data_IF_191598202885
#
_entry.id   IF_191598202885
#
_cell.length_a   1.000
_cell.length_b   1.000
_cell.length_c   1.000
_cell.angle_alpha   90.00
_cell.angle_beta   90.00
_cell.angle_gamma   90.00
#
_symmetry.space_group_name_H-M   'P 1'
#
loop_
_entity.id
_entity.type
_entity.pdbx_description
1 polymer ?
#
# COMPACT_ATOMS: atom_id res chain seq x y z
N UNK A 1 -0.12 33.52 1.05
CA UNK A 1 0.43 33.91 2.74
C UNK A 1 -0.70 33.06 2.97
N UNK A 2 -0.22 32.33 4.17
CA UNK A 2 -1.31 31.76 5.09
C UNK A 2 -1.36 33.05 6.29
N UNK A 3 -2.40 32.70 6.83
CA UNK A 3 -2.91 33.44 7.26
C UNK A 3 -2.34 33.11 9.46
N UNK A 4 -2.49 34.13 10.29
CA UNK A 4 -2.33 33.61 11.24
C UNK A 4 -3.05 32.26 12.11
N UNK A 5 -4.13 32.52 11.53
CA UNK A 5 -4.96 31.75 11.58
C UNK A 5 -4.84 29.98 11.44
N UNK A 6 -4.30 30.44 9.54
CA UNK A 6 -4.30 29.07 9.18
C UNK A 6 -3.09 28.36 9.83
N UNK A 7 -1.92 28.84 10.19
CA UNK A 7 -0.88 28.42 11.07
C UNK A 7 -1.24 28.14 12.61
N UNK A 8 -1.88 28.62 13.67
CA UNK A 8 -2.71 28.05 14.58
C UNK A 8 -3.79 26.49 14.23
N UNK A 9 -4.40 26.85 13.00
CA UNK A 9 -5.01 25.64 12.79
C UNK A 9 -4.20 24.41 12.61
N UNK A 10 -3.28 24.63 12.17
CA UNK A 10 -2.07 23.44 11.37
C UNK A 10 -1.58 23.30 12.93
N UNK A 11 -0.89 24.09 13.40
CA UNK A 11 -0.25 23.13 14.88
C UNK A 11 -1.48 22.45 15.46
N UNK A 12 -2.55 23.05 15.45
CA UNK A 12 -3.84 22.03 16.67
C UNK A 12 -3.95 20.98 15.87
N UNK A 13 -3.88 20.69 14.33
CA UNK A 13 -4.19 19.43 13.21
C UNK A 13 -3.09 18.35 13.80
N UNK A 14 -1.45 18.98 14.22
CA UNK A 14 -0.41 18.49 14.32
C UNK A 14 -0.54 17.84 16.03
N UNK A 15 -0.63 18.56 16.86
CA UNK A 15 -0.64 18.45 18.22
C UNK A 15 -1.77 17.41 19.11
N UNK A 16 -2.83 17.61 18.17
CA UNK A 16 -3.94 16.71 19.51
C UNK A 16 -4.58 16.36 17.65
N UNK A 17 -4.37 16.37 16.69
CA UNK A 17 -5.09 15.80 15.64
C UNK A 17 -4.74 14.29 15.19
N UNK A 18 -3.45 14.33 15.39
CA UNK A 18 -2.81 13.34 14.93
C UNK A 18 -2.32 13.41 13.67
N UNK A 19 -2.23 14.69 12.95
CA UNK A 19 -1.92 14.76 11.57
C UNK A 19 -0.29 14.76 11.13
N UNK A 20 0.21 14.04 10.09
CA UNK A 20 1.45 13.41 10.26
C UNK A 20 1.37 13.29 8.11
N UNK A 21 3.57 13.28 7.90
CA UNK A 21 3.60 12.86 7.05
C UNK A 21 3.99 11.22 7.07
N UNK A 22 3.04 10.65 6.73
CA UNK A 22 2.76 9.40 6.54
C UNK A 22 4.57 8.80 6.25
N UNK A 23 4.52 9.26 5.12
CA UNK A 23 6.00 8.74 4.44
C UNK A 23 6.49 9.93 3.41
N UNK A 24 7.79 10.16 3.19
CA UNK A 24 8.53 10.59 2.36
C UNK A 24 9.13 9.77 1.01
N UNK A 25 9.05 9.23 -0.04
CA UNK A 25 9.19 7.96 -1.05
C UNK A 25 9.66 8.72 -1.91
N UNK A 26 10.98 8.21 -2.07
CA UNK A 26 12.14 8.69 -3.46
C UNK A 26 11.97 7.13 -4.46
N UNK A 27 11.73 8.17 -5.75
CA UNK A 27 11.97 6.79 -6.67
C UNK A 27 12.78 7.00 -6.94
N UNK A 28 13.63 5.61 -7.41
CA UNK A 28 14.90 5.63 -7.83
C UNK A 28 14.81 4.69 -9.45
N UNK A 29 15.40 5.36 -10.44
CA UNK A 29 15.56 4.28 -12.07
C UNK A 29 16.54 3.82 -11.83
N UNK A 30 16.55 2.43 -11.71
CA UNK A 30 17.83 1.28 -11.85
C UNK A 30 18.08 1.09 -13.19
N UNK A 31 17.42 1.38 -14.48
CA UNK A 31 18.50 0.96 -16.10
C UNK A 31 19.55 1.45 -15.94
N UNK A 32 20.41 2.14 -15.17
CA UNK A 32 21.46 3.09 -15.21
C UNK A 32 22.10 1.42 -14.99
N UNK A 33 22.11 0.95 -14.00
CA UNK A 33 22.72 -0.31 -12.97
C UNK A 33 22.96 -2.01 -13.95
N UNK A 34 22.74 -1.86 -14.80
CA UNK A 34 22.24 -3.14 -15.90
C UNK A 34 23.79 -3.89 -16.14
N UNK A 35 24.46 -4.88 -15.75
CA UNK A 35 25.43 -5.16 -16.31
C UNK A 35 25.73 -7.02 -16.73
N UNK A 36 26.57 -7.09 -17.16
CA UNK A 36 26.81 -8.31 -17.70
C UNK A 36 26.05 -9.69 -16.61
N UNK A 37 26.52 -9.65 -15.25
CA UNK A 37 26.56 -10.01 -14.36
C UNK A 37 25.20 -9.77 -13.02
N UNK A 38 24.83 -10.87 -12.76
CA UNK A 38 23.98 -10.54 -11.12
C UNK A 38 24.66 -9.77 -10.13
N UNK A 39 26.22 -10.09 -9.86
CA UNK A 39 26.91 -9.69 -8.58
C UNK A 39 27.00 -7.95 -9.11
N UNK A 40 27.97 -7.65 -10.24
CA UNK A 40 28.18 -6.52 -10.52
C UNK A 40 26.99 -5.36 -10.67
N UNK A 41 25.97 -5.84 -11.33
CA UNK A 41 24.37 -5.38 -11.15
C UNK A 41 23.97 -5.01 -10.27
N UNK A 42 23.82 -5.95 -9.05
CA UNK A 42 23.78 -5.54 -7.49
C UNK A 42 24.39 -4.46 -7.21
N UNK A 43 25.94 -4.44 -6.90
CA UNK A 43 26.91 -3.56 -6.54
C UNK A 43 26.39 -2.41 -7.49
N UNK A 44 26.30 -2.26 -8.12
CA UNK A 44 25.79 -0.50 -9.22
C UNK A 44 24.48 -0.13 -7.88
N UNK A 45 23.57 -1.17 -8.28
CA UNK A 45 22.10 -0.64 -7.37
C UNK A 45 22.60 -0.26 -6.23
N UNK A 46 23.37 -1.34 -5.58
CA UNK A 46 23.87 -0.59 -4.18
C UNK A 46 24.23 0.99 -4.06
N UNK A 47 25.19 0.79 -4.57
CA UNK A 47 25.68 2.16 -4.27
C UNK A 47 25.14 3.89 -5.29
N UNK A 48 24.19 3.12 -6.36
CA UNK A 48 23.26 4.44 -6.98
C UNK A 48 22.12 4.77 -6.08
N UNK A 49 21.44 3.68 -5.28
CA UNK A 49 20.08 3.83 -4.37
C UNK A 49 21.33 4.87 -2.97
N UNK A 50 22.41 3.89 -2.64
CA UNK A 50 22.73 5.19 -1.55
C UNK A 50 22.83 6.17 -1.85
N UNK A 51 23.85 6.79 -2.94
CA UNK A 51 24.39 8.14 -3.72
C UNK A 51 22.76 8.80 -3.41
N UNK A 52 21.97 8.11 -4.10
CA UNK A 52 20.81 9.35 -4.30
C UNK A 52 19.82 9.12 -3.00
N UNK A 53 19.41 8.70 -2.51
CA UNK A 53 18.90 8.49 -1.05
C UNK A 53 19.75 8.67 0.25
N UNK A 54 21.29 9.22 0.11
CA UNK A 54 21.94 9.36 1.30
C UNK A 54 21.49 10.60 2.32
N UNK A 55 20.75 11.63 1.99
CA UNK A 55 20.36 12.96 2.67
C UNK A 55 18.95 12.05 3.10
N UNK A 56 17.87 11.07 2.95
CA UNK A 56 16.58 11.14 3.04
C UNK A 56 16.30 11.43 4.75
N UNK A 57 17.02 10.75 5.07
CA UNK A 57 16.42 10.55 6.27
C UNK A 57 17.12 11.96 7.33
N UNK A 58 18.20 12.61 7.06
CA UNK A 58 18.21 13.97 7.36
C UNK A 58 17.44 15.01 7.14
N UNK A 59 17.32 15.26 5.92
CA UNK A 59 16.05 16.05 4.84
C UNK A 59 14.79 16.01 5.55
N UNK A 60 14.34 14.57 6.05
CA UNK A 60 12.91 14.78 6.51
C UNK A 60 12.98 15.14 8.13
N UNK A 61 13.82 14.77 8.84
CA UNK A 61 14.44 15.72 10.71
C UNK A 61 14.29 16.90 10.37
N UNK A 62 14.96 17.72 9.49
CA UNK A 62 15.14 19.01 9.49
C UNK A 62 13.95 19.47 8.59
N UNK A 63 13.07 19.29 7.80
CA UNK A 63 11.73 19.09 7.37
C UNK A 63 10.15 19.09 8.48
N UNK A 64 10.67 18.79 9.41
CA UNK A 64 10.19 17.51 10.61
C UNK A 64 9.79 18.96 11.59
N UNK A 65 11.30 19.53 12.21
CA UNK A 65 11.65 20.10 12.78
C UNK A 65 10.95 21.84 12.41
N UNK A 66 11.40 22.34 10.79
CA UNK A 66 10.77 23.37 10.34
C UNK A 66 9.68 23.90 10.27
N UNK A 67 8.88 22.62 9.29
CA UNK A 67 7.57 22.70 9.45
C UNK A 67 6.11 22.16 10.81
N UNK A 68 6.70 21.94 11.80
CA UNK A 68 6.31 21.37 13.22
C UNK A 68 5.36 19.95 12.69
N UNK A 69 5.38 19.62 11.29
CA UNK A 69 5.16 18.07 11.06
C UNK A 69 5.85 17.02 11.29
N UNK A 70 5.48 16.06 12.02
CA UNK A 70 5.99 14.68 12.05
C UNK A 70 6.13 14.12 10.51
N UNK A 71 7.65 13.61 9.72
CA UNK A 71 7.58 12.44 8.97
C UNK A 71 7.54 11.24 9.78
N UNK A 72 6.85 10.52 9.68
CA UNK A 72 6.64 8.93 10.13
C UNK A 72 8.18 8.39 9.44
N UNK A 73 7.62 8.13 8.05
CA UNK A 73 8.55 7.28 7.66
C UNK A 73 9.39 7.79 6.33
N UNK A 74 10.22 7.28 5.83
CA UNK A 74 11.66 8.06 4.78
C UNK A 74 11.79 6.32 4.22
N UNK A 75 11.51 6.12 3.08
CA UNK A 75 11.59 5.25 2.05
C UNK A 75 11.69 5.26 0.56
N UNK A 76 12.22 4.12 -0.19
CA UNK A 76 12.56 4.16 -1.74
C UNK A 76 11.96 3.36 -2.18
N UNK A 77 11.54 3.35 -3.38
CA UNK A 77 10.76 2.81 -4.58
C UNK A 77 11.90 2.37 -5.57
N UNK A 78 12.16 1.39 -5.71
CA UNK A 78 12.99 1.15 -7.14
C UNK A 78 12.17 0.66 -8.71
N UNK A 79 13.09 0.71 -9.43
CA UNK A 79 12.23 0.19 -10.85
C UNK A 79 11.84 -1.48 -10.53
N UNK A 80 11.13 -2.23 -10.99
CA UNK A 80 10.83 -3.57 -11.08
C UNK A 80 12.08 -4.34 -11.89
N UNK A 81 12.39 -4.68 -9.99
CA UNK A 81 13.68 -5.90 -10.14
C UNK A 81 13.71 -6.95 -11.35
N UNK A 82 12.50 -7.18 -11.45
CA UNK A 82 12.43 -8.19 -12.43
C UNK A 82 12.70 -8.02 -13.98
N UNK A 83 12.78 -6.64 -14.35
CA UNK A 83 13.04 -6.27 -15.57
C UNK A 83 14.50 -5.73 -15.32
N UNK A 84 15.18 -5.38 -14.28
CA UNK A 84 16.56 -5.29 -14.26
C UNK A 84 17.41 -6.67 -13.97
N UNK A 85 16.90 -7.46 -13.61
CA UNK A 85 17.33 -8.72 -13.56
C UNK A 85 17.15 -10.00 -15.13
N UNK A 86 16.13 -9.85 -15.49
CA UNK A 86 15.94 -10.71 -17.00
C UNK A 86 16.49 -11.26 -17.34
N UNK A 87 17.97 -10.76 -17.52
CA UNK A 87 19.29 -11.79 -18.19
C UNK A 87 19.77 -13.04 -17.01
N UNK A 88 19.44 -12.75 -16.16
CA UNK A 88 19.59 -13.85 -14.75
C UNK A 88 18.89 -14.11 -13.74
N UNK A 89 17.96 -14.26 -13.62
CA UNK A 89 16.36 -14.03 -13.22
C UNK A 89 16.69 -15.19 -11.97
N UNK A 90 16.94 -16.18 -11.65
CA UNK A 90 17.83 -17.09 -10.92
C UNK A 90 18.36 -16.40 -10.04
N UNK A 91 19.53 -15.22 -9.92
CA UNK A 91 19.94 -14.34 -9.89
C UNK A 91 19.56 -13.30 -9.10
N UNK A 92 18.07 -12.95 -9.61
CA UNK A 92 17.59 -12.10 -8.98
C UNK A 92 17.63 -11.78 -7.29
N UNK A 93 17.51 -12.74 -6.66
CA UNK A 93 17.95 -12.35 -5.16
C UNK A 93 19.12 -11.95 -4.46
N UNK A 94 20.46 -11.57 -5.59
CA UNK A 94 21.40 -10.94 -5.18
C UNK A 94 21.80 -9.49 -5.01
N UNK A 95 20.22 -9.00 -6.15
CA UNK A 95 19.84 -7.69 -5.87
C UNK A 95 19.46 -7.37 -4.83
N UNK A 96 18.10 -8.23 -4.80
CA UNK A 96 17.48 -8.32 -3.54
C UNK A 96 18.04 -7.84 -2.25
N UNK A 97 19.07 -8.62 -2.29
CA UNK A 97 20.09 -8.53 -1.10
C UNK A 97 20.73 -7.04 -0.70
N UNK A 98 20.98 -6.38 -2.50
CA UNK A 98 21.30 -5.29 -2.37
C UNK A 98 21.41 -4.21 -2.16
N UNK A 99 19.80 -4.11 -2.64
CA UNK A 99 18.42 -3.38 -2.05
C UNK A 99 18.26 -3.22 -0.51
N UNK A 100 18.02 -4.46 0.22
CA UNK A 100 17.64 -4.37 2.31
C UNK A 100 19.04 -4.27 2.05
N UNK A 101 20.26 -4.17 1.87
CA UNK A 101 21.48 -3.62 2.39
C UNK A 101 21.45 -2.39 2.57
N UNK A 102 20.98 -1.67 1.14
CA UNK A 102 21.20 0.40 0.81
C UNK A 102 20.02 0.69 1.98
N UNK A 103 18.74 0.11 2.23
CA UNK A 103 17.99 0.36 3.05
C UNK A 103 18.51 0.86 4.49
N UNK A 104 19.20 -0.90 4.68
CA UNK A 104 20.28 -0.76 6.01
C UNK A 104 20.85 0.27 6.01
N UNK A 105 21.88 0.59 5.36
CA UNK A 105 22.82 1.83 5.37
C UNK A 105 22.34 3.27 5.45
N UNK A 106 21.09 3.37 4.99
CA UNK A 106 20.27 4.46 4.58
C UNK A 106 19.41 4.83 5.96
N UNK A 107 19.05 3.84 6.80
CA UNK A 107 18.43 3.80 7.72
C UNK A 107 16.85 4.69 7.58
N UNK A 108 16.53 4.04 6.39
CA UNK A 108 14.86 4.07 5.46
C UNK A 108 14.47 2.98 6.08
N UNK A 109 13.14 3.08 6.15
CA UNK A 109 12.21 1.81 6.67
C UNK A 109 11.58 0.80 6.27
N UNK A 110 11.29 1.19 4.56
CA UNK A 110 11.42 0.06 3.57
C UNK A 110 11.39 0.49 2.28
N UNK A 111 12.17 -0.83 1.66
CA UNK A 111 12.36 -0.51 0.38
C UNK A 111 11.33 -1.26 -0.73
N UNK A 112 10.78 -0.46 -1.50
CA UNK A 112 9.78 -1.56 -2.62
C UNK A 112 10.49 -1.30 -3.81
N UNK A 113 9.26 -1.94 -4.76
CA UNK A 113 10.33 -2.43 -6.04
C UNK A 113 11.18 -3.65 -6.41
N UNK A 114 10.86 -4.97 -5.69
CA UNK A 114 11.58 -6.42 -5.75
C UNK A 114 10.25 -6.54 -6.44
N UNK A 115 9.83 -6.62 -7.45
CA UNK A 115 8.38 -6.68 -8.40
C UNK A 115 8.37 -6.77 -10.07
N UNK A 116 7.09 -7.45 -10.51
CA UNK A 116 7.37 -7.99 -11.71
C UNK A 116 5.71 -7.41 -11.81
N UNK A 117 5.51 -7.11 -13.36
CA UNK A 117 4.38 -6.82 -14.01
C UNK A 117 3.64 -7.58 -15.10
N UNK A 118 3.18 -8.52 -14.78
CA UNK A 118 2.34 -9.93 -15.35
C UNK A 118 1.02 -9.89 -15.69
N UNK A 119 0.55 -8.89 -15.85
CA UNK A 119 -1.27 -8.48 -16.22
C UNK A 119 -1.34 -8.88 -17.04
N UNK A 120 -0.83 -9.05 -18.24
CA UNK A 120 -1.08 -9.30 -19.94
C UNK A 120 -0.79 -10.78 -20.13
N UNK A 121 0.53 -11.33 -19.42
CA UNK A 121 0.69 -12.93 -19.57
C UNK A 121 1.78 -12.83 -18.59
N UNK A 122 2.73 -14.08 -18.46
CA UNK A 122 4.03 -14.42 -17.81
C UNK A 122 4.90 -14.95 -18.66
N UNK A 123 5.64 -13.98 -18.56
CA UNK A 123 7.08 -14.68 -19.47
C UNK A 123 8.11 -15.15 -18.42
N UNK A 124 8.95 -16.21 -19.15
CA UNK A 124 9.53 -16.95 -18.83
C UNK A 124 10.54 -16.63 -17.59
N UNK A 125 11.51 -15.07 -17.42
CA UNK A 125 11.82 -14.82 -16.64
C UNK A 125 11.51 -14.24 -15.72
N UNK A 126 9.95 -13.42 -15.61
CA UNK A 126 9.16 -13.35 -14.81
C UNK A 126 9.04 -14.72 -13.83
N UNK A 127 8.48 -15.54 -14.75
CA UNK A 127 8.20 -16.59 -13.44
C UNK A 127 9.10 -17.37 -12.70
N UNK A 128 10.09 -16.79 -13.14
CA UNK A 128 11.06 -17.62 -12.65
C UNK A 128 11.64 -16.47 -10.86
N UNK A 129 11.35 -15.41 -11.82
CA UNK A 129 11.85 -13.89 -10.79
C UNK A 129 10.31 -14.31 -9.35
N UNK A 130 9.53 -14.51 -10.05
CA UNK A 130 8.39 -14.73 -8.83
C UNK A 130 8.59 -15.61 -7.62
N UNK A 131 8.98 -16.36 -7.98
CA UNK A 131 9.42 -17.79 -7.55
C UNK A 131 10.80 -17.32 -6.50
N UNK A 132 11.04 -16.45 -6.09
CA UNK A 132 12.86 -16.16 -5.86
C UNK A 132 12.31 -15.40 -4.85
N UNK A 133 10.90 -14.89 -4.84
CA UNK A 133 9.80 -13.35 -3.64
C UNK A 133 10.24 -14.33 -2.37
N UNK A 134 9.64 -15.30 -2.11
CA UNK A 134 9.29 -16.13 -0.84
C UNK A 134 10.86 -16.04 0.35
N UNK A 135 11.94 -16.85 -0.63
CA UNK A 135 13.21 -16.62 0.06
C UNK A 135 13.67 -15.38 0.48
N UNK A 136 13.49 -14.66 -0.88
CA UNK A 136 13.92 -12.90 -0.59
C UNK A 136 13.57 -12.52 0.63
N UNK A 137 12.50 -12.25 0.91
CA UNK A 137 11.58 -11.62 1.93
C UNK A 137 11.51 -12.48 3.01
N UNK A 138 12.14 -13.59 3.12
CA UNK A 138 12.43 -14.51 4.51
C UNK A 138 13.46 -14.19 4.92
N UNK A 139 14.59 -13.60 3.96
CA UNK A 139 16.00 -13.43 4.22
C UNK A 139 16.34 -11.90 4.11
N UNK A 140 15.82 -11.34 3.83
CA UNK A 140 15.85 -9.55 3.96
C UNK A 140 14.52 -8.74 5.35
N UNK A 141 14.98 -7.80 5.78
CA UNK A 141 14.30 -7.43 6.64
C UNK A 141 13.12 -5.94 6.38
N UNK A 142 13.62 -5.45 5.13
CA UNK A 142 13.04 -3.63 4.61
C UNK A 142 12.53 -4.16 3.23
N UNK A 143 13.20 -4.78 2.25
CA UNK A 143 12.74 -5.33 0.93
C UNK A 143 11.42 -5.59 0.92
N UNK A 144 10.60 -4.89 0.05
CA UNK A 144 8.72 -5.01 0.05
C UNK A 144 8.77 -5.73 -1.19
N UNK A 145 8.15 -6.83 -1.59
CA UNK A 145 7.86 -6.96 -3.19
C UNK A 145 6.09 -7.13 -3.45
N UNK A 146 5.90 -7.01 -4.74
CA UNK A 146 4.69 -6.53 -5.54
C UNK A 146 4.52 -7.16 -7.03
N UNK A 147 3.67 -7.75 -7.57
CA UNK A 147 3.09 -8.46 -8.26
C UNK A 147 1.83 -7.88 -8.79
N UNK A 148 1.58 -7.02 -10.14
CA UNK A 148 0.90 -7.00 -10.74
C UNK A 148 0.11 -7.80 -11.60
N UNK A 149 -1.02 -8.62 -11.80
CA UNK A 149 -1.71 -10.01 -12.07
C UNK A 149 -2.67 -9.31 -13.12
N UNK A 150 -3.28 -8.26 -13.08
CA UNK A 150 -4.35 -7.89 -14.10
C UNK A 150 -4.32 -6.43 -14.23
N UNK A 151 -5.08 -5.96 -15.31
CA UNK A 151 -5.73 -4.73 -15.32
C UNK A 151 -6.60 -4.62 -16.25
N UNK A 152 -7.03 -3.36 -16.09
CA UNK A 152 -8.81 -3.16 -16.84
C UNK A 152 -8.42 -3.39 -18.64
N UNK A 153 -7.59 -3.18 -18.93
CA UNK A 153 -6.36 -3.41 -20.39
C UNK A 153 -6.65 -4.62 -20.98
N UNK A 154 -5.95 -5.01 -20.15
CA UNK A 154 -5.63 -6.82 -20.49
C UNK A 154 -6.29 -7.81 -19.93
N UNK A 155 -7.37 -7.59 -18.49
CA UNK A 155 -7.66 -8.63 -18.57
C UNK A 155 -7.28 -9.29 -17.08
N UNK A 156 -7.13 -10.19 -16.22
CA UNK A 156 -6.73 -10.89 -15.51
C UNK A 156 -5.35 -12.02 -15.93
N UNK A 157 -4.54 -12.23 -15.57
CA UNK A 157 -3.76 -13.61 -15.38
C UNK A 157 -3.90 -14.22 -14.49
N UNK A 158 -4.56 -15.24 -14.99
CA UNK A 158 -5.21 -16.29 -14.07
C UNK A 158 -3.71 -17.23 -14.15
N UNK A 159 -2.38 -17.51 -14.51
CA UNK A 159 -1.69 -18.38 -14.25
C UNK A 159 -0.78 -17.67 -12.96
N UNK A 160 -0.51 -16.29 -13.05
CA UNK A 160 -0.22 -15.43 -12.31
C UNK A 160 -0.86 -15.58 -10.85
N UNK A 161 -2.09 -15.31 -11.15
CA UNK A 161 -2.67 -15.07 -9.59
C UNK A 161 -2.39 -16.96 -8.77
N UNK A 162 -3.12 -17.85 -9.68
CA UNK A 162 -1.78 -19.59 -9.03
C UNK A 162 -0.79 -19.13 -8.76
N UNK A 163 0.09 -18.70 -9.77
CA UNK A 163 1.30 -18.88 -8.92
C UNK A 163 2.06 -17.70 -7.32
N UNK A 164 0.63 -16.87 -7.36
CA UNK A 164 0.94 -16.08 -6.26
C UNK A 164 0.27 -16.42 -5.11
N UNK A 165 -1.03 -17.26 -5.34
CA UNK A 165 -1.40 -18.18 -3.87
C UNK A 165 -0.34 -18.82 -3.52
N UNK A 166 0.17 -19.53 -4.44
CA UNK A 166 1.80 -20.23 -3.72
C UNK A 166 3.12 -19.78 -3.21
N UNK A 167 3.16 -18.38 -3.92
CA UNK A 167 4.36 -17.40 -3.25
C UNK A 167 3.79 -16.92 -2.07
N UNK A 168 2.78 -16.21 -2.02
CA UNK A 168 2.13 -16.22 -0.61
C UNK A 168 2.07 -17.34 0.41
N UNK A 169 1.63 -18.32 0.37
CA UNK A 169 2.06 -19.42 1.30
C UNK A 169 3.07 -19.62 1.63
N UNK A 170 3.96 -20.34 0.64
CA UNK A 170 5.65 -20.37 0.54
C UNK A 170 6.47 -18.63 1.37
N UNK A 171 5.94 -17.78 1.79
CA UNK A 171 6.35 -16.52 2.14
C UNK A 171 6.74 -16.78 3.18
N UNK A 172 4.85 -16.81 3.75
CA UNK A 172 4.49 -16.78 5.17
C UNK A 172 4.96 -18.56 5.67
N UNK A 173 5.01 -19.56 5.39
CA UNK A 173 5.77 -21.09 5.77
C UNK A 173 7.26 -21.18 5.95
N UNK A 174 8.00 -19.62 4.99
CA UNK A 174 9.47 -19.75 5.33
C UNK A 174 9.67 -18.56 6.52
N UNK A 175 8.50 -18.15 7.15
CA UNK A 175 8.61 -17.17 8.16
C UNK A 175 7.90 -16.89 9.14
N UNK A 176 7.47 -17.91 9.33
CA UNK A 176 6.47 -19.24 10.28
C UNK A 176 6.52 -18.54 11.61
N UNK A 177 8.14 -18.73 11.86
CA UNK A 177 8.72 -18.24 13.07
C UNK A 177 8.30 -16.41 13.43
N UNK A 178 8.34 -15.72 12.49
CA UNK A 178 8.24 -14.33 12.91
C UNK A 178 6.56 -14.30 12.47
N UNK A 179 5.43 -14.98 12.63
CA UNK A 179 3.99 -14.95 12.26
C UNK A 179 3.79 -14.34 10.90
N UNK A 180 4.53 -14.94 9.94
CA UNK A 180 4.76 -14.71 8.54
C UNK A 180 4.64 -13.77 8.19
N UNK A 181 5.45 -12.99 8.68
CA UNK A 181 6.12 -11.27 7.94
C UNK A 181 6.38 -11.14 6.70
N UNK A 182 6.60 -12.85 6.44
CA UNK A 182 7.11 -12.50 4.54
C UNK A 182 5.64 -12.63 3.66
N UNK A 183 5.02 -12.48 4.01
CA UNK A 183 3.57 -12.55 3.69
C UNK A 183 3.05 -10.94 3.47
N UNK A 184 3.41 -10.37 4.68
CA UNK A 184 3.09 -8.87 5.22
C UNK A 184 4.02 -7.83 4.49
N UNK A 185 5.10 -8.43 3.78
CA UNK A 185 5.48 -7.51 3.08
C UNK A 185 5.37 -8.34 1.44
N UNK A 186 4.47 -8.92 1.05
CA UNK A 186 3.66 -9.04 0.15
C UNK A 186 2.48 -8.64 -0.56
N UNK A 187 2.64 -7.85 -1.65
CA UNK A 187 1.29 -7.48 -2.21
C UNK A 187 0.56 -8.12 -3.72
N UNK A 188 -0.19 -8.60 -4.00
CA UNK A 188 -0.93 -9.05 -5.30
C UNK A 188 -1.32 -7.64 -5.54
N UNK A 189 -1.52 -7.08 -7.36
CA UNK A 189 -2.08 -5.94 -7.26
C UNK A 189 -3.23 -6.53 -8.82
N UNK A 190 -4.16 -5.53 -8.85
CA UNK A 190 -4.57 -5.28 -10.43
C UNK A 190 -4.65 -3.74 -10.38
N UNK A 191 -4.41 -3.50 -11.83
CA UNK A 191 -3.94 -2.14 -11.98
C UNK A 191 -3.02 -1.35 -11.23
N UNK A 192 -1.68 -1.92 -11.27
CA UNK A 192 -0.68 -1.39 -10.44
C UNK A 192 -0.51 -0.19 -10.61
N UNK A 193 -0.60 1.22 -9.71
CA UNK A 193 0.20 2.51 -10.32
C UNK A 193 1.51 3.06 -10.29
N UNK A 194 1.79 3.28 -11.37
CA UNK A 194 3.83 3.55 -11.24
C UNK A 194 4.15 4.59 -10.17
N UNK A 195 3.41 5.51 -9.83
CA UNK A 195 4.15 6.42 -8.65
C UNK A 195 3.82 6.23 -7.36
N UNK A 196 3.43 5.08 -7.12
CA UNK A 196 2.41 5.31 -5.78
C UNK A 196 3.78 4.92 -4.27
N UNK A 197 3.44 5.46 -3.46
CA UNK A 197 4.36 5.85 -2.17
C UNK A 197 3.56 4.62 -1.28
N UNK A 198 2.81 3.65 -1.61
CA UNK A 198 1.95 2.26 -0.79
C UNK A 198 2.72 1.65 -0.69
N UNK A 199 3.59 1.27 0.82
CA UNK A 199 4.30 0.00 1.22
C UNK A 199 3.08 -1.09 1.70
N UNK A 200 3.21 -2.10 1.15
CA UNK A 200 4.98 -2.90 0.58
C UNK A 200 4.52 -2.48 -1.08
N UNK A 201 3.31 -2.18 -1.49
CA UNK A 201 3.44 -2.19 -3.12
C UNK A 201 4.25 -1.33 -4.04
N UNK A 202 4.77 -0.80 -3.62
CA UNK A 202 5.25 0.50 -4.45
C UNK A 202 6.79 0.13 -5.20
N UNK A 203 6.41 0.50 -6.11
CA UNK A 203 7.69 0.59 -7.38
C UNK A 203 8.29 1.54 -8.15
N UNK A 204 9.28 2.41 -8.46
CA UNK A 204 9.32 3.26 -9.27
C UNK A 204 8.88 2.90 -10.79
N UNK A 205 8.04 3.61 -11.36
CA UNK A 205 7.53 3.00 -13.00
C UNK A 205 8.73 3.04 -13.99
N UNK A 206 8.32 2.50 -15.26
CA UNK A 206 9.33 2.72 -16.25
C UNK A 206 9.24 4.29 -16.85
N UNK A 207 8.21 4.64 -16.87
CA UNK A 207 8.05 6.43 -17.54
C UNK A 207 8.40 7.35 -16.69
N UNK A 208 8.58 6.99 -15.40
CA UNK A 208 9.14 7.95 -14.52
C UNK A 208 10.59 8.79 -14.41
N UNK A 209 10.75 9.83 -13.55
CA UNK A 209 11.91 10.46 -14.48
C UNK A 209 13.35 9.72 -13.44
N UNK A 210 14.19 10.14 -13.51
CA UNK A 210 15.81 9.08 -12.77
C UNK A 210 15.23 9.02 -11.04
N UNK A 211 14.63 10.26 -10.53
CA UNK A 211 14.87 10.15 -9.30
C UNK A 211 13.67 11.33 -9.33
N UNK A 212 12.65 10.65 -8.11
CA UNK A 212 11.30 11.12 -8.27
C UNK A 212 10.86 11.23 -6.46
N UNK A 213 10.28 12.47 -5.73
CA UNK A 213 10.12 11.97 -4.52
C UNK A 213 8.35 12.23 -4.51
N UNK A 214 8.14 11.04 -4.14
CA UNK A 214 6.63 10.89 -3.32
C UNK A 214 6.45 11.52 -1.96
N UNK A 215 5.38 11.92 -1.78
CA UNK A 215 4.79 12.09 -0.39
C UNK A 215 3.65 11.71 -0.21
N UNK A 216 2.94 10.93 1.26
CA UNK A 216 2.07 10.48 1.44
C UNK A 216 1.65 11.28 3.18
N UNK A 217 0.20 11.85 3.00
CA UNK A 217 0.12 12.34 4.19
C UNK A 217 -1.11 11.89 4.58
N UNK A 218 -0.49 11.42 5.75
CA UNK A 218 -1.96 10.72 6.86
C UNK A 218 -2.81 11.94 7.88
N UNK A 219 -3.97 11.40 8.19
CA UNK A 219 -4.90 12.81 8.81
C UNK A 219 -6.18 12.46 9.17
N UNK A 220 -6.49 10.99 9.26
CA UNK A 220 -7.72 10.19 9.95
C UNK A 220 -8.28 11.29 10.88
N UNK A 221 -6.99 11.05 11.88
CA UNK A 221 -7.49 11.94 13.32
C UNK A 221 -8.27 13.11 12.87
N UNK A 222 -7.53 14.45 12.08
CA UNK A 222 -8.15 15.32 11.75
C UNK A 222 -9.40 15.58 11.06
N UNK A 223 -9.59 14.76 10.67
CA UNK A 223 -11.02 13.77 9.52
C UNK A 223 -12.27 13.91 10.43
N UNK A 224 -11.97 13.20 11.94
CA UNK A 224 -12.08 12.65 12.63
C UNK A 224 -13.00 13.43 13.69
N UNK A 225 -12.02 14.66 13.97
CA UNK A 225 -12.23 15.75 14.68
C UNK A 225 -12.84 17.02 14.18
N UNK A 226 -12.79 16.54 12.99
CA UNK A 226 -13.96 17.52 11.78
C UNK A 226 -15.06 17.87 12.10
N UNK A 227 -15.50 16.33 11.89
CA UNK A 227 -16.86 15.45 11.77
C UNK A 227 -17.43 15.64 13.49
N UNK A 228 -16.53 16.00 15.02
CA UNK A 228 -17.22 15.89 15.92
C UNK A 228 -17.59 17.48 15.92
N UNK A 229 -17.54 18.45 15.14
CA UNK A 229 -17.95 19.68 15.27
C UNK A 229 -18.81 19.70 14.99
N UNK A 230 -19.57 19.15 14.38
CA UNK A 230 -20.86 18.75 13.31
C UNK A 230 -21.44 17.81 13.28
N UNK A 231 -22.47 17.13 14.78
CA UNK A 231 -22.95 16.26 15.12
C UNK A 231 -24.14 15.97 14.26
N UNK A 232 -24.55 17.43 14.38
CA UNK A 232 -26.52 17.14 13.49
C UNK A 232 -26.00 17.80 11.98
N UNK A 233 -25.17 17.59 11.42
CA UNK A 233 -25.03 17.95 9.99
C UNK A 233 -25.40 16.91 9.22
N UNK A 234 -25.80 17.23 8.10
CA UNK A 234 -26.62 15.88 6.99
C UNK A 234 -25.64 15.95 6.14
N UNK A 235 -25.85 14.52 5.56
CA UNK A 235 -24.59 14.01 4.52
C UNK A 235 -24.03 14.67 3.62
N UNK A 236 -24.38 16.09 3.03
CA UNK A 236 -24.15 17.08 2.06
C UNK A 236 -23.17 17.67 3.15
N UNK A 237 -23.56 18.31 4.38
CA UNK A 237 -22.65 19.25 4.57
C UNK A 237 -21.27 18.13 5.59
N UNK A 238 -21.63 16.89 5.68
CA UNK A 238 -20.65 16.34 6.05
C UNK A 238 -19.38 15.64 5.20
N UNK A 239 -19.68 15.43 3.92
CA UNK A 239 -18.99 15.28 2.46
C UNK A 239 -18.51 16.73 1.83
N UNK A 240 -18.61 18.18 2.43
CA UNK A 240 -18.44 19.25 2.42
C UNK A 240 -17.16 19.57 3.66
N UNK A 241 -17.43 18.87 4.46
CA UNK A 241 -16.55 19.30 5.38
C UNK A 241 -15.17 18.58 5.69
N UNK A 242 -15.51 17.12 5.11
CA UNK A 242 -14.60 16.14 4.87
C UNK A 242 -13.50 16.69 3.65
N UNK A 243 -14.10 16.81 2.70
CA UNK A 243 -13.45 17.72 1.58
C UNK A 243 -12.47 18.76 1.92
N UNK A 244 -12.80 19.93 2.60
CA UNK A 244 -12.42 21.19 3.14
C UNK A 244 -11.13 20.77 4.07
N UNK A 245 -11.18 19.62 4.34
CA UNK A 245 -10.58 18.74 5.62
C UNK A 245 -9.32 18.18 5.03
N UNK A 246 -9.62 17.23 3.52
CA UNK A 246 -8.50 16.97 3.22
C UNK A 246 -8.09 17.88 2.03
N UNK A 247 -8.35 18.97 1.81
CA UNK A 247 -7.75 19.68 1.27
C UNK A 247 -6.82 20.74 1.73
N UNK A 248 -7.08 20.98 3.18
CA UNK A 248 -5.99 21.75 4.30
C UNK A 248 -4.82 20.40 4.36
N UNK A 249 -4.89 19.21 4.30
CA UNK A 249 -4.37 18.05 4.89
C UNK A 249 -3.32 18.10 3.50
N UNK A 250 -4.00 17.86 2.12
CA UNK A 250 -3.36 18.25 1.05
C UNK A 250 -2.33 18.88 0.48
N UNK A 251 -2.38 20.21 1.41
CA UNK A 251 -1.75 21.40 1.16
C UNK A 251 -0.20 21.81 2.08
N UNK A 252 -0.63 21.05 2.90
CA UNK A 252 0.61 20.91 3.70
C UNK A 252 1.60 19.93 3.05
N UNK A 253 1.20 18.92 3.07
CA UNK A 253 2.09 17.64 2.60
C UNK A 253 2.57 18.44 1.13
N UNK A 254 1.93 18.89 0.30
CA UNK A 254 2.20 19.47 -0.98
C UNK A 254 3.28 20.37 -0.85
N UNK A 255 3.79 20.88 0.14
CA UNK A 255 4.33 22.10 1.12
C UNK A 255 5.65 21.02 0.80
N UNK A 256 5.77 20.61 1.61
CA UNK A 256 7.42 19.38 2.48
C UNK A 256 7.09 18.74 1.06
N UNK A 257 6.32 18.13 0.34
CA UNK A 257 7.24 17.42 -0.94
C UNK A 257 7.83 18.39 -1.99
N UNK A 258 7.57 19.65 -1.81
CA UNK A 258 8.50 20.54 -2.85
C UNK A 258 9.57 20.60 -2.37
N UNK A 259 9.54 21.58 -1.25
CA UNK A 259 10.92 21.36 -0.34
C UNK A 259 11.69 20.17 -0.13
N UNK A 260 11.22 18.90 0.17
CA UNK A 260 11.84 17.67 -0.08
C UNK A 260 12.50 17.29 -1.58
N UNK A 261 11.97 17.52 -2.32
CA UNK A 261 12.03 16.91 -3.82
C UNK A 261 13.52 18.32 -4.26
N UNK A 262 13.44 19.04 -3.43
CA UNK A 262 14.34 20.41 -3.71
C UNK A 262 15.62 20.44 -3.23
N UNK A 263 15.45 19.45 -1.88
CA UNK A 263 16.69 19.32 -1.13
C UNK A 263 17.03 18.19 -1.15
N UNK A 264 16.74 16.91 -2.03
CA UNK A 264 16.93 15.94 -2.66
C UNK A 264 17.57 15.84 -3.72
N UNK A 265 17.24 17.01 -4.62
CA UNK A 265 17.99 16.96 -5.79
C UNK A 265 17.16 16.46 -6.78
N UNK A 266 15.76 16.05 -6.12
CA UNK A 266 14.77 15.13 -7.27
C UNK A 266 13.58 15.70 -7.84
N UNK A 267 13.12 14.93 -8.47
CA UNK A 267 11.94 15.68 -9.18
C UNK A 267 10.60 15.79 -8.48
N UNK A 268 10.10 16.64 -7.83
CA UNK A 268 8.58 16.40 -7.55
C UNK A 268 7.91 15.59 -8.19
N UNK A 269 7.47 14.29 -7.58
CA UNK A 269 6.31 13.34 -8.15
C UNK A 269 5.03 14.10 -7.65
N UNK A 270 3.91 12.77 -6.77
CA UNK A 270 3.02 12.99 -6.83
C UNK A 270 2.55 13.29 -5.11
N UNK A 271 1.56 14.13 -4.63
CA UNK A 271 1.19 13.82 -3.00
C UNK A 271 0.22 12.74 -3.14
N UNK A 272 0.05 11.69 -2.07
CA UNK A 272 -0.73 10.83 -2.02
C UNK A 272 -1.34 11.24 -0.79
N UNK A 273 -2.64 11.65 -0.85
CA UNK A 273 -3.85 11.53 0.20
C UNK A 273 -4.59 10.38 0.55
N UNK A 274 -4.06 10.16 1.43
CA UNK A 274 -4.61 8.49 1.99
C UNK A 274 -4.67 9.02 3.22
N UNK A 275 -5.94 8.61 3.84
CA UNK A 275 -6.40 8.67 5.07
C UNK A 275 -5.76 6.83 5.80
N UNK A 276 -4.51 7.06 6.40
CA UNK A 276 -3.43 5.63 6.44
C UNK A 276 -3.18 5.88 8.05
N UNK A 277 -4.49 5.02 8.52
CA UNK A 277 -4.78 4.73 10.15
C UNK A 277 -3.29 4.46 10.73
N UNK A 278 -3.16 4.75 12.26
CA UNK A 278 -2.25 3.86 12.85
C UNK A 278 -2.51 3.05 13.87
N UNK A 279 -2.01 2.11 14.74
CA UNK A 279 -2.79 1.46 16.35
C UNK A 279 -2.84 2.21 17.28
N UNK A 280 -1.86 3.67 16.78
CA UNK A 280 -2.85 4.53 17.67
C UNK A 280 -4.51 5.13 18.01
N UNK A 281 -4.94 5.09 19.03
CA UNK A 281 -6.29 5.85 19.18
C UNK A 281 -6.28 7.13 19.15
N UNK A 282 -7.49 7.35 18.25
CA UNK A 282 -7.88 8.57 17.78
C UNK A 282 -7.09 8.72 16.15
N UNK A 283 -6.47 7.47 15.80
CA UNK A 283 -5.80 7.71 14.06
C UNK A 283 -6.19 6.78 13.67
N UNK A 284 -7.94 6.32 13.25
CA UNK A 284 -8.56 5.35 12.97
C UNK A 284 -9.62 6.37 11.95
N UNK A 285 -9.78 5.09 10.83
CA UNK A 285 -10.89 5.28 9.42
C UNK A 285 -11.74 4.27 9.93
N UNK A 286 -11.64 3.40 10.97
CA UNK A 286 -12.91 2.58 11.24
C UNK A 286 -13.90 4.09 12.11
N UNK A 287 -13.15 4.84 13.13
CA UNK A 287 -13.88 5.54 14.03
C UNK A 287 -14.32 6.59 12.99
N UNK A 288 -13.95 7.19 11.98
CA UNK A 288 -14.47 8.41 10.88
C UNK A 288 -15.52 7.48 10.67
N UNK A 289 -15.86 6.69 10.35
CA UNK A 289 -16.95 5.59 9.57
C UNK A 289 -18.03 5.95 11.17
N UNK A 290 -17.62 5.88 12.04
CA UNK A 290 -18.65 5.31 13.17
C UNK A 290 -18.76 6.82 13.51
N UNK A 291 -18.15 7.90 13.44
CA UNK A 291 -18.48 9.30 13.63
C UNK A 291 -19.76 9.92 12.28
N UNK A 292 -19.29 9.24 11.59
CA UNK A 292 -20.57 9.63 10.32
C UNK A 292 -22.22 8.99 10.30
N UNK A 293 -22.10 8.23 11.87
CA UNK A 293 -23.46 7.70 12.18
C UNK A 293 -23.68 6.22 12.04
N UNK A 294 -22.87 5.32 12.12
CA UNK A 294 -22.69 3.68 12.08
C UNK A 294 -22.28 3.46 13.47
N UNK A 295 -23.08 2.40 14.15
CA UNK A 295 -22.60 2.20 15.13
C UNK A 295 -21.52 1.59 15.49
N UNK A 296 -21.08 0.35 14.56
CA UNK A 296 -19.75 -0.31 14.39
C UNK A 296 -18.93 -0.63 12.88
N UNK A 297 -18.22 0.17 12.69
CA UNK A 297 -17.80 -0.70 11.54
C UNK A 297 -17.82 -2.15 10.99
N UNK A 298 -18.35 -2.17 9.70
CA UNK A 298 -18.55 -3.87 9.16
C UNK A 298 -20.31 -3.53 9.41
N UNK A 299 -20.88 -3.09 10.27
CA UNK A 299 -22.61 -3.29 10.00
C UNK A 299 -23.28 -2.76 7.73
N UNK A 300 -24.75 -2.62 8.15
CA UNK A 300 -25.15 -1.81 7.21
C UNK A 300 -24.83 -0.72 7.38
N UNK A 301 -24.46 0.24 5.97
CA UNK A 301 -24.47 1.89 5.73
C UNK A 301 -22.75 1.73 5.54
N UNK A 302 -21.86 1.00 6.66
CA UNK A 302 -20.74 1.32 6.23
C UNK A 302 -19.97 1.33 5.06
N UNK A 303 -20.39 0.88 3.58
CA UNK A 303 -19.85 0.50 2.42
C UNK A 303 -20.43 2.19 1.60
N UNK A 304 -21.33 2.44 2.31
CA UNK A 304 -22.09 3.94 2.05
C UNK A 304 -21.35 4.93 2.40
N UNK A 305 -20.96 4.87 3.61
CA UNK A 305 -20.50 5.73 4.51
C UNK A 305 -18.41 5.95 3.58
N UNK A 306 -18.20 4.54 3.74
CA UNK A 306 -16.99 4.77 2.88
C UNK A 306 -16.64 5.41 1.83
N UNK A 307 -17.58 4.63 1.19
CA UNK A 307 -17.67 5.51 -0.33
C UNK A 307 -17.58 6.90 -0.59
N UNK A 308 -18.70 7.59 0.39
CA UNK A 308 -18.56 9.17 0.39
C UNK A 308 -17.73 9.63 1.21
N UNK A 309 -16.84 9.03 1.97
CA UNK A 309 -15.38 9.23 2.67
C UNK A 309 -14.20 9.66 1.19
N UNK A 310 -14.27 8.37 0.65
CA UNK A 310 -13.33 8.43 -0.06
C UNK A 310 -13.58 9.32 -1.40
N UNK A 311 -14.80 9.31 -1.85
CA UNK A 311 -14.88 10.58 -2.62
C UNK A 311 -14.66 11.90 -1.78
N UNK A 312 -15.07 12.30 -1.11
CA UNK A 312 -14.82 13.78 -0.70
C UNK A 312 -13.53 13.95 -0.65
N UNK A 313 -12.17 12.74 0.27
CA UNK A 313 -11.35 12.89 0.10
C UNK A 313 -10.22 13.18 -1.11
N UNK A 314 -11.01 12.49 -2.08
CA UNK A 314 -10.13 12.47 -3.41
C UNK A 314 -10.43 13.75 -4.10
N UNK A 315 -11.81 13.96 -4.21
CA UNK A 315 -12.10 15.53 -4.35
C UNK A 315 -11.09 16.71 -3.86
N UNK A 316 -11.03 16.60 -2.43
CA UNK A 316 -10.32 17.65 -1.33
C UNK A 316 -8.86 17.83 -1.98
N UNK A 317 -8.32 16.42 -2.11
CA UNK A 317 -6.97 16.15 -2.58
C UNK A 317 -6.55 17.18 -4.01
N UNK A 318 -7.67 16.60 -5.22
CA UNK A 318 -7.68 17.12 -6.57
C UNK A 318 -7.44 18.92 -6.43
N UNK A 319 -8.59 19.52 -5.43
CA UNK A 319 -8.51 20.56 -5.20
C UNK A 319 -7.34 21.06 -4.83
N UNK A 320 -6.53 20.33 -4.21
CA UNK A 320 -5.25 20.67 -3.18
C UNK A 320 -4.09 21.05 -4.28
N UNK A 321 -3.95 19.73 -5.02
CA UNK A 321 -2.79 19.55 -5.76
C UNK A 321 -3.02 19.30 -7.60
N UNK A 322 -1.84 19.60 -8.46
CA UNK A 322 -2.43 19.37 -9.63
C UNK A 322 -1.64 17.77 -9.48
N UNK A 323 -1.03 17.36 -8.77
CA UNK A 323 -0.25 16.26 -9.21
C UNK A 323 -0.65 15.24 -7.53
N UNK A 324 -1.93 15.20 -7.48
CA UNK A 324 -2.47 14.27 -6.76
C UNK A 324 -2.37 12.50 -7.56
N UNK A 325 -2.48 11.56 -6.78
CA UNK A 325 -1.55 10.21 -7.64
C UNK A 325 -1.89 9.02 -6.58
N UNK A 326 -1.15 8.17 -6.85
CA UNK A 326 -0.93 6.69 -5.87
C UNK A 326 -2.12 6.23 -5.50
N UNK A 327 -2.22 5.75 -4.15
CA UNK A 327 -3.31 4.90 -3.61
C UNK A 327 -4.38 5.99 -3.21
N UNK A 328 -4.74 7.60 -3.48
CA UNK A 328 -5.20 8.50 -2.45
C UNK A 328 -6.65 7.65 -2.28
N UNK A 329 -6.63 8.40 -1.25
CA UNK A 329 -8.43 7.89 -0.52
C UNK A 329 -8.43 7.01 0.49
N UNK A 330 -9.16 6.74 1.17
CA UNK A 330 -9.11 5.81 2.08
C UNK A 330 -8.86 4.35 2.69
N UNK A 331 -7.83 4.27 3.56
CA UNK A 331 -7.44 2.79 3.94
C UNK A 331 -8.28 1.94 4.78
N UNK A 332 -8.20 0.58 4.64
CA UNK A 332 -8.72 -0.21 5.55
C UNK A 332 -7.88 -1.40 5.49
N UNK A 333 -6.83 -1.10 6.87
CA UNK A 333 -5.53 -2.29 6.94
C UNK A 333 -6.30 -2.69 8.12
N UNK A 334 -6.62 -4.26 8.59
CA UNK A 334 -7.18 -5.02 9.34
C UNK A 334 -6.28 -4.39 10.73
N UNK A 335 -4.70 -4.96 10.19
CA UNK A 335 -3.87 -4.48 11.27
C UNK A 335 -3.27 -3.67 12.04
N UNK A 336 -3.60 -2.43 10.98
CA UNK A 336 -3.22 -0.87 11.64
C UNK A 336 -4.32 -0.49 11.76
N UNK A 337 -5.72 -0.45 12.01
CA UNK A 337 -6.98 0.43 12.71
C UNK A 337 -7.05 -0.05 13.29
N UNK A 338 -6.65 0.23 14.85
CA UNK A 338 -7.43 -0.15 15.75
C UNK A 338 -8.85 -0.59 15.97
N UNK A 339 -9.97 0.49 15.07
CA UNK A 339 -11.50 0.41 15.26
C UNK A 339 -11.42 -1.01 14.04
N UNK A 340 -10.70 -0.88 12.95
CA UNK A 340 -11.07 -2.35 12.38
C UNK A 340 -10.65 -3.65 12.91
N UNK A 341 -9.28 -3.73 13.93
CA UNK A 341 -9.03 -4.71 14.50
C UNK A 341 -9.93 -4.93 15.66
N UNK A 342 -10.61 -4.01 16.59
CA UNK A 342 -11.85 -4.54 17.67
C UNK A 342 -13.12 -5.01 16.32
N UNK A 343 -13.47 -4.51 15.23
CA UNK A 343 -14.69 -4.56 14.32
C UNK A 343 -14.19 -6.19 14.29
N UNK A 344 -13.28 -6.78 13.74
CA UNK A 344 -12.85 -8.19 13.39
C UNK A 344 -12.90 -9.15 14.78
N UNK A 345 -12.54 -9.27 15.34
CA UNK A 345 -12.39 -9.56 17.06
C UNK A 345 -13.35 -9.72 17.15
N UNK A 346 -14.69 -8.94 17.06
CA UNK A 346 -15.94 -9.11 17.52
C UNK A 346 -17.01 -9.18 16.32
N UNK A 347 -16.27 -9.77 15.03
CA UNK A 347 -17.21 -10.76 13.95
C UNK A 347 -18.50 -9.85 13.31
N UNK A 348 -17.78 -8.45 13.69
CA UNK A 348 -18.90 -7.14 12.66
C UNK A 348 -17.95 -7.15 11.43
N UNK A 349 -16.60 -7.31 11.27
CA UNK A 349 -15.87 -7.25 9.95
C UNK A 349 -15.37 -8.40 9.49
N UNK A 350 -16.43 -9.12 8.36
CA UNK A 350 -16.10 -9.85 8.02
C UNK A 350 -15.01 -10.00 6.74
N UNK A 351 -14.42 -11.34 5.84
CA UNK A 351 -13.83 -11.39 4.54
C UNK A 351 -14.87 -10.37 3.58
N UNK A 352 -16.11 -11.09 3.40
CA UNK A 352 -17.09 -10.83 2.51
C UNK A 352 -17.28 -9.05 2.58
N UNK A 353 -17.47 -8.79 3.94
CA UNK A 353 -17.56 -7.19 4.32
C UNK A 353 -16.67 -6.41 3.61
N UNK A 354 -15.29 -6.78 3.88
CA UNK A 354 -13.98 -6.10 3.44
C UNK A 354 -13.66 -5.87 1.85
N UNK A 355 -14.38 -6.89 1.14
CA UNK A 355 -14.10 -7.45 -0.26
C UNK A 355 -15.57 -6.25 -0.75
N UNK A 356 -16.53 -6.53 0.19
CA UNK A 356 -17.58 -5.38 -0.26
C UNK A 356 -17.11 -3.84 -0.02
N UNK A 357 -16.52 -3.88 1.17
CA UNK A 357 -15.70 -1.80 1.02
C UNK A 357 -14.85 -1.91 -0.28
N UNK A 358 -13.78 -2.98 -0.20
CA UNK A 358 -13.03 -3.15 -1.61
C UNK A 358 -13.42 -2.09 -2.94
N UNK A 359 -14.93 -2.66 -3.16
CA UNK A 359 -15.83 -1.87 -4.50
C UNK A 359 -15.75 -0.27 -4.31
N UNK A 360 -15.34 0.06 -3.52
CA UNK A 360 -15.43 1.38 -3.00
C UNK A 360 -14.52 1.84 -2.20
N UNK A 361 -13.25 1.34 -1.43
CA UNK A 361 -12.09 2.31 -0.97
C UNK A 361 -11.15 2.19 -2.27
N UNK A 362 -9.77 2.70 -1.59
CA UNK A 362 -8.70 2.93 -2.69
C UNK A 362 -7.73 1.79 -2.74
N UNK A 363 -7.07 0.74 -1.75
CA UNK A 363 -6.60 -0.40 -1.37
C UNK A 363 -6.70 -1.31 -2.41
N UNK A 364 -7.73 -1.92 -1.38
CA UNK A 364 -8.15 -3.61 -1.78
C UNK A 364 -8.04 -4.42 -0.30
N UNK A 365 -7.80 -5.55 0.06
CA UNK A 365 -8.16 -7.13 0.75
C UNK A 365 -6.40 -6.51 1.69
N UNK A 366 -6.29 -5.22 2.89
CA UNK A 366 -4.61 -5.24 3.19
C UNK A 366 -4.81 -5.73 4.59
N UNK A 367 -3.58 -6.34 4.87
CA UNK A 367 -3.06 -6.46 5.93
C UNK A 367 -4.42 -8.01 6.99
N UNK A 368 -4.64 -8.29 6.35
CA UNK A 368 -5.76 -9.69 6.28
C UNK A 368 -5.01 -10.59 7.23
N UNK A 369 -4.37 -11.18 8.09
CA UNK A 369 -4.71 -12.69 8.46
C UNK A 369 -5.87 -13.60 8.57
N UNK A 370 -4.99 -14.94 7.76
CA UNK A 370 -6.16 -15.88 7.81
C UNK A 370 -5.49 -17.44 8.65
N UNK A 371 -6.05 -18.64 8.62
CA UNK A 371 -5.60 -19.35 9.22
C UNK A 371 -4.89 -19.68 8.15
N UNK A 372 -3.54 -20.54 9.13
CA UNK A 372 -2.23 -20.95 8.45
C UNK A 372 -2.50 -22.03 7.39
N UNK A 373 -3.15 -22.90 7.60
CA UNK A 373 -3.56 -23.90 6.94
C UNK A 373 -4.17 -23.68 5.43
N UNK A 374 -5.36 -22.72 5.26
CA UNK A 374 -5.75 -21.80 3.89
C UNK A 374 -4.90 -22.57 2.84
N UNK A 375 -5.41 -23.55 1.93
CA UNK A 375 -5.16 -24.06 0.40
C UNK A 375 -4.87 -22.11 -0.39
N UNK A 376 -3.36 -23.23 -1.01
CA UNK A 376 -2.81 -21.82 -2.14
C UNK A 376 -4.09 -21.18 -2.68
N UNK A 377 -4.50 -22.35 -3.20
CA UNK A 377 -5.74 -22.22 -4.19
C UNK A 377 -6.61 -21.51 -3.49
N UNK A 378 -7.19 -21.05 -2.59
CA UNK A 378 -7.96 -20.50 -1.43
C UNK A 378 -7.44 -19.05 -1.88
N UNK A 379 -6.52 -18.46 -1.40
CA UNK A 379 -5.42 -17.35 -1.29
C UNK A 379 -5.41 -17.09 -3.23
N UNK A 380 -5.39 -17.64 -4.17
CA UNK A 380 -5.16 -17.25 -4.89
C UNK A 380 -6.80 -16.63 -5.88
N UNK A 381 -7.70 -17.81 -5.02
CA UNK A 381 -9.25 -17.17 -5.83
C UNK A 381 -9.50 -15.45 -4.49
N UNK A 382 -8.71 -15.48 -3.68
CA UNK A 382 -9.05 -13.92 -2.86
C UNK A 382 -8.76 -13.07 -4.06
N UNK A 383 -7.49 -13.48 -4.38
CA UNK A 383 -6.55 -12.66 -5.19
C UNK A 383 -7.41 -12.59 -6.63
N UNK A 384 -8.03 -13.70 -7.35
CA UNK A 384 -8.50 -13.03 -8.12
C UNK A 384 -10.06 -12.62 -8.01
N UNK A 385 -10.06 -12.76 -7.01
CA UNK A 385 -11.71 -11.49 -7.05
C UNK A 385 -11.93 -10.39 -6.61
N UNK A 386 -10.31 -10.06 -5.91
CA UNK A 386 -10.13 -8.56 -5.99
C UNK A 386 -9.41 -7.97 -6.99
N UNK A 387 -8.91 -8.73 -7.91
CA UNK A 387 -8.41 -8.78 -9.11
C UNK A 387 -9.81 -8.22 -9.85
N UNK A 388 -10.75 -8.54 -9.97
CA UNK A 388 -11.76 -8.30 -10.69
C UNK A 388 -12.69 -7.42 -11.10
N UNK A 389 -13.09 -7.12 -8.83
CA UNK A 389 -13.21 -5.77 -8.59
C UNK A 389 -12.41 -4.26 -9.42
N UNK A 390 -11.37 -5.03 -9.14
CA UNK A 390 -10.20 -3.42 -9.22
C UNK A 390 -10.43 -3.39 -10.94
N UNK A 391 -10.22 -4.58 -11.83
CA UNK A 391 -10.45 -4.79 -13.39
C UNK A 391 -11.53 -4.42 -13.64
N UNK A 392 -13.04 -4.84 -13.62
CA UNK A 392 -14.25 -3.93 -13.70
C UNK A 392 -14.42 -2.76 -13.27
N UNK A 393 -13.86 -2.08 -12.39
CA UNK A 393 -14.52 -1.11 -11.71
C UNK A 393 -13.24 0.19 -12.27
N UNK A 394 -12.22 -0.38 -13.15
CA UNK A 394 -11.13 0.21 -13.87
C UNK A 394 -10.51 1.33 -12.35
N UNK A 395 -10.04 0.12 -11.18
CA UNK A 395 -9.56 0.92 -9.84
C UNK A 395 -8.27 0.43 -9.79
N UNK A 396 -7.47 0.60 -9.19
CA UNK A 396 -6.34 0.13 -8.48
C UNK A 396 -6.73 -1.29 -7.23
N UNK A 397 -6.81 -2.80 -7.06
CA UNK A 397 -6.82 -3.45 -6.13
C UNK A 397 -5.70 -4.07 -5.52
N UNK A 398 -5.64 -4.34 -4.36
CA UNK A 398 -4.16 -4.60 -3.91
C UNK A 398 -4.95 -5.80 -2.64
N UNK A 399 -3.98 -6.95 -3.07
CA UNK A 399 -4.04 -8.09 -1.74
C UNK A 399 -2.77 -8.18 -1.20
N UNK A 400 -2.89 -8.08 0.49
CA UNK A 400 -1.93 -8.50 1.12
C UNK A 400 -2.52 -9.69 2.14
N UNK A 401 -2.74 -10.78 2.11
CA UNK A 401 -3.36 -11.67 2.91
C UNK A 401 -2.33 -12.81 3.61
N UNK A 402 -2.46 -12.46 4.46
CA UNK A 402 -1.23 -13.46 5.53
C UNK A 402 -1.44 -14.80 6.62
N UNK A 403 -1.18 -15.74 5.56
CA UNK A 403 -1.60 -17.45 6.14
C UNK A 403 -0.73 -17.50 7.80
N UNK A 404 -1.19 -17.04 8.80
CA UNK A 404 -0.75 -17.65 10.01
C UNK A 404 -0.28 -18.72 10.45
N UNK A 405 0.68 -19.27 10.16
CA UNK A 405 1.29 -20.43 9.89
C UNK A 405 1.23 -21.44 11.39
N UNK A 406 0.29 -22.66 11.77
CA UNK A 406 0.18 -23.24 13.06
C UNK A 406 -0.74 -22.16 13.65
N UNK A 407 -1.67 -21.66 13.43
CA UNK A 407 -2.47 -20.68 14.27
C UNK A 407 -3.62 -20.89 13.25
N UNK A 408 -4.70 -20.50 14.15
CA UNK A 408 -6.40 -20.71 13.83
C UNK A 408 -6.51 -19.55 14.22
N UNK A 409 -8.35 -19.86 13.58
CA UNK A 409 -9.49 -18.55 14.25
C UNK A 409 -9.65 -18.64 15.90
N UNK A 410 -9.40 -17.66 16.47
CA UNK A 410 -9.31 -16.93 17.88
C UNK A 410 -7.72 -16.56 17.94
N UNK A 411 -6.86 -17.40 17.84
CA UNK A 411 -5.68 -16.51 17.87
C UNK A 411 -5.42 -15.23 16.69
N UNK A 412 -3.98 -14.82 17.25
CA UNK A 412 -3.60 -13.18 16.73
C UNK A 412 -2.10 -13.37 16.36
N UNK A 413 -2.20 -12.48 15.54
CA UNK A 413 -0.79 -12.16 14.94
C UNK A 413 -0.05 -11.13 15.27
N UNK A 414 1.20 -10.63 15.62
CA UNK A 414 1.55 -9.32 15.94
C UNK A 414 3.30 -9.02 15.40
N UNK A 415 3.04 -8.27 14.22
CA UNK A 415 4.40 -7.54 13.63
C UNK A 415 5.25 -6.62 14.24
N UNK A 416 4.49 -6.42 15.28
CA UNK A 416 4.77 -4.69 16.01
C UNK A 416 4.75 -3.52 14.84
N UNK A 417 5.41 -2.25 15.42
CA UNK A 417 6.12 -1.50 14.59
C UNK A 417 4.38 -0.80 13.90
N UNK A 418 4.88 -0.68 12.67
CA UNK A 418 4.07 0.20 11.92
C UNK A 418 2.47 -1.27 11.32
N UNK A 419 3.07 -1.98 11.21
CA UNK A 419 2.55 -3.48 10.89
C UNK A 419 1.68 -3.98 11.59
N UNK A 420 1.36 -3.56 13.31
CA UNK A 420 0.70 -3.74 14.12
C UNK A 420 0.15 -4.93 14.31
N UNK A 421 -1.02 -5.75 14.46
CA UNK A 421 -1.65 -6.51 15.05
C UNK A 421 -2.78 -7.18 14.46
N UNK A 422 -3.00 -8.50 14.03
CA UNK A 422 -4.05 -8.88 13.07
C UNK A 422 -4.85 -10.03 14.20
N UNK A 423 -6.50 -9.96 14.25
CA UNK A 423 -6.64 -11.21 14.69
C UNK A 423 -6.52 -12.40 13.45
N UNK A 424 -6.71 -13.22 13.60
CA UNK A 424 -6.69 -14.37 12.54
C UNK A 424 -8.66 -14.46 12.00
N UNK A 425 -8.90 -14.03 10.60
CA UNK A 425 -10.44 -13.78 10.47
C UNK A 425 -10.52 -15.29 9.72
N UNK A 426 -11.55 -15.99 10.25
CA UNK A 426 -12.55 -17.14 9.19
C UNK A 426 -12.75 -17.13 7.85
N UNK A 427 -12.33 -17.88 6.86
CA UNK A 427 -12.46 -18.38 5.60
C UNK A 427 -13.44 -19.49 5.10
N UNK A 428 -13.62 -19.03 4.18
CA UNK A 428 -15.01 -20.23 3.71
C UNK A 428 -14.28 -21.54 3.19
N UNK A 429 -15.08 -22.32 3.67
CA UNK A 429 -14.70 -23.68 3.43
C UNK A 429 -15.13 -24.07 1.93
N UNK A 430 -15.71 -23.45 1.22
CA UNK A 430 -15.60 -24.36 -0.12
C UNK A 430 -14.72 -24.31 -0.97
N UNK A 431 -14.15 -25.33 -1.51
CA UNK A 431 -13.12 -25.53 -3.07
C UNK A 431 -13.28 -24.63 -4.01
N UNK A 432 -12.49 -23.71 -4.25
CA UNK A 432 -12.09 -23.12 -5.45
C UNK A 432 -10.95 -23.51 -6.29
N UNK A 433 -10.65 -24.73 -6.04
CA UNK A 433 -9.75 -25.48 -6.89
C UNK A 433 -9.67 -24.99 -8.43
N UNK A 434 -10.78 -25.88 -8.31
CA UNK A 434 -11.31 -26.45 -9.74
C UNK A 434 -11.00 -24.45 -10.49
N UNK A 435 -11.54 -23.77 -10.61
CA UNK A 435 -11.26 -22.28 -11.24
C UNK A 435 -10.03 -22.00 -11.49
N UNK A 436 -9.46 -22.28 -9.99
CA UNK A 436 -7.94 -21.98 -10.32
C UNK A 436 -6.80 -22.74 -11.04
N UNK A 437 -7.61 -24.11 -11.28
CA UNK A 437 -6.56 -24.94 -11.90
C UNK A 437 -7.04 -24.48 -13.68
N UNK A 438 -7.90 -24.02 -13.99
CA UNK A 438 -8.36 -23.69 -15.41
C UNK A 438 -7.05 -22.85 -15.76
N UNK A 439 -6.46 -21.82 -14.75
CA UNK A 439 -5.62 -21.22 -15.72
C UNK A 439 -6.12 -20.44 -16.50
N UNK A 440 -4.52 -19.53 -17.77
CA UNK A 440 -5.03 -18.89 -18.74
C UNK A 440 -5.35 -17.41 -18.38
N UNK A 441 -6.33 -16.71 -19.05
CA UNK A 441 -6.99 -15.10 -18.78
C UNK A 441 -8.21 -14.81 -18.98
N UNK A 442 -8.72 -14.35 -17.35
CA UNK A 442 -10.19 -13.78 -18.02
C UNK A 442 -9.95 -12.31 -18.50
N UNK A 443 -10.60 -12.28 -19.92
CA UNK A 443 -10.40 -11.77 -20.90
C UNK A 443 -10.95 -9.88 -20.07
N UNK A 444 -10.24 -9.07 -20.86
CA UNK A 444 -10.50 -7.22 -20.50
C UNK A 444 -12.17 -7.03 -20.70
N UNK A 445 -12.86 -6.70 -19.92
CA UNK A 445 -13.95 -6.04 -19.87
C UNK A 445 -14.65 -4.99 -21.18
N UNK A 446 -16.26 -5.43 -22.09
CA UNK A 446 -16.01 -4.02 -22.88
C UNK A 446 -15.48 -2.95 -22.48
N UNK A 447 -16.10 -1.89 -21.29
CA UNK A 447 -15.99 -1.17 -21.37
C UNK A 447 -14.68 -0.16 -21.64
N UNK A 448 -13.22 -1.49 -21.19
CA UNK A 448 -11.47 -0.76 -21.56
C UNK A 448 -11.55 -0.72 -23.37
N UNK A 449 -12.50 -1.05 -23.90
CA UNK A 449 -12.50 -0.55 -25.24
C UNK A 449 -12.50 1.24 -25.13
N UNK A 450 -10.89 1.56 -24.88
CA UNK A 450 -11.06 3.24 -24.79
C UNK A 450 -10.04 3.23 -25.28
N UNK A 451 -9.74 4.02 -26.75
CA UNK A 451 -8.54 4.40 -26.94
C UNK A 451 -7.70 5.38 -26.34
#
# INVERSE_FOLDING_TARGET
>A
MFSNNDVLETIAMVEKEHLDIRTITMGISLFSCIRDSAEETARKVYDLVCKKAEKIVQTAKDLSGEYGIPIVNKRVSVTPVSLITAAFPEKSPVVGNALDKAAKTLGIDFLGGYSALVHKSTADYERIFIQTIPEVLATTERLCASVNVGSTKSGINMEAVKLLGETFKKAAELTKDKDGIGAAKLVAFCNAVEDNPFMAGAFHGVGEADTVVNVGVSGPGVVKHALEQIPNADLTEVAEQIKRTAFKITRAGQLVAKEAAKRLNAQFGIVDLSLAPTPAVGDSVAQILEEMGIETVGGHGTTAALALLNDAVKKGGVMASSRVGGLSGAFIPVSEDIGMIRAAEKGAITLDKLEAMTCVCSVGLDMIAIPGDTPATTISAMIADEAAIGMINNKTTAVRIIPAVGKGVGDTVNYGGLLGRAPIMPVHGCDSSKLILRGGNIPAPIHSFKN
#
